data_IF_717371966055
#
_entry.id   IF_717371966055
#
_cell.length_a   1.000
_cell.length_b   1.000
_cell.length_c   1.000
_cell.angle_alpha   90.00
_cell.angle_beta   90.00
_cell.angle_gamma   90.00
#
_symmetry.space_group_name_H-M   'P 1'
#
loop_
_entity.id
_entity.type
_entity.pdbx_description
1 polymer ?
#
# COMPACT_ATOMS: atom_id res chain seq x y z
N UNK A 1 23.99 -3.56 11.14
CA UNK A 1 22.80 -2.79 11.07
C UNK A 1 23.25 -1.84 11.89
N UNK A 2 23.45 -0.23 11.68
CA UNK A 2 23.29 0.72 12.51
C UNK A 2 22.28 2.11 12.64
N UNK A 3 21.36 2.03 13.61
CA UNK A 3 20.88 2.99 13.87
C UNK A 3 21.64 4.61 13.56
N UNK A 4 21.41 5.07 12.16
CA UNK A 4 21.91 6.52 12.04
C UNK A 4 20.46 7.39 12.90
N UNK A 5 21.57 8.46 13.66
CA UNK A 5 20.48 9.53 14.42
C UNK A 5 20.81 10.51 13.96
N UNK A 6 20.23 11.75 13.11
CA UNK A 6 20.53 13.13 13.49
C UNK A 6 19.96 14.09 13.99
N UNK A 7 20.36 15.53 13.96
CA UNK A 7 19.55 16.26 15.23
C UNK A 7 20.22 16.59 16.38
N UNK A 8 19.31 17.29 17.04
CA UNK A 8 19.47 17.49 18.28
C UNK A 8 17.86 16.85 18.98
N UNK A 9 18.00 16.45 19.82
CA UNK A 9 16.11 16.48 20.25
C UNK A 9 16.47 17.87 21.94
N UNK A 10 15.57 18.33 21.47
CA UNK A 10 15.34 19.56 22.55
C UNK A 10 14.12 19.48 23.22
N UNK A 11 14.26 19.41 24.51
CA UNK A 11 12.95 18.74 25.82
C UNK A 11 13.21 19.98 26.38
N UNK A 12 11.94 20.26 27.13
CA UNK A 12 11.10 21.14 27.90
C UNK A 12 10.69 20.97 28.99
N UNK A 13 11.46 20.76 30.43
CA UNK A 13 10.63 20.55 31.39
C UNK A 13 9.35 21.33 31.74
N UNK A 14 8.45 20.59 31.87
CA UNK A 14 7.01 20.81 32.42
C UNK A 14 7.37 22.07 34.17
N UNK A 15 8.09 21.74 34.73
CA UNK A 15 7.71 22.51 35.95
C UNK A 15 8.89 23.89 35.81
N UNK A 16 9.44 23.95 35.37
CA UNK A 16 10.48 24.87 35.20
C UNK A 16 10.50 26.23 33.97
N UNK A 17 10.12 25.63 32.89
CA UNK A 17 9.74 25.99 31.62
C UNK A 17 11.10 25.50 31.28
N UNK A 18 12.48 24.95 31.78
CA UNK A 18 13.85 25.21 31.24
C UNK A 18 13.89 23.81 30.14
N UNK A 19 14.64 24.54 29.24
CA UNK A 19 15.12 23.83 27.93
C UNK A 19 16.37 23.41 28.02
N UNK A 20 16.19 22.09 27.64
CA UNK A 20 17.53 20.87 27.77
C UNK A 20 17.49 20.64 26.17
N UNK A 21 19.66 20.72 25.50
CA UNK A 21 19.16 19.69 24.41
C UNK A 21 20.35 18.54 24.36
N UNK A 22 19.85 17.56 24.14
CA UNK A 22 20.47 16.34 23.81
C UNK A 22 20.88 15.77 22.62
N UNK A 23 22.32 15.95 22.11
CA UNK A 23 22.73 15.76 20.77
C UNK A 23 22.78 14.11 20.57
N UNK A 24 22.68 13.59 19.52
CA UNK A 24 22.71 12.76 18.76
C UNK A 24 23.58 11.52 19.21
N UNK A 25 24.84 12.31 19.15
CA UNK A 25 26.32 11.38 19.42
C UNK A 25 26.16 11.17 21.17
N UNK A 26 25.44 11.66 22.17
CA UNK A 26 24.76 10.96 23.42
C UNK A 26 24.06 9.55 23.62
N UNK A 27 23.33 9.28 22.57
CA UNK A 27 22.80 8.06 22.45
C UNK A 27 23.42 6.87 21.91
N UNK A 28 23.54 5.84 22.96
CA UNK A 28 23.81 4.46 22.84
C UNK A 28 22.46 3.24 22.51
N UNK A 29 23.09 3.14 21.50
CA UNK A 29 21.83 2.23 21.00
C UNK A 29 22.08 0.59 21.14
N UNK A 30 20.92 -0.28 21.88
CA UNK A 30 21.30 -1.34 21.97
C UNK A 30 19.93 -2.30 21.28
N UNK A 31 20.14 -3.56 21.00
CA UNK A 31 19.14 -4.25 20.90
C UNK A 31 18.73 -5.03 22.11
N UNK A 32 17.22 -4.71 22.51
CA UNK A 32 16.69 -5.15 23.69
C UNK A 32 15.39 -5.92 23.62
N UNK A 33 15.02 -6.12 21.99
CA UNK A 33 14.26 -7.54 21.99
C UNK A 33 13.86 -7.59 20.58
N UNK A 34 13.63 -9.28 20.20
CA UNK A 34 13.54 -9.76 18.69
C UNK A 34 12.38 -10.55 18.85
N UNK A 35 11.50 -10.33 18.31
CA UNK A 35 10.20 -11.07 17.94
C UNK A 35 10.10 -11.41 16.65
N UNK A 36 9.47 -12.97 16.70
CA UNK A 36 9.05 -13.58 15.11
C UNK A 36 7.78 -13.30 14.65
N UNK A 37 7.75 -13.05 12.89
CA UNK A 37 6.77 -12.34 12.62
C UNK A 37 6.48 -12.61 11.42
N UNK A 38 5.33 -12.27 10.41
CA UNK A 38 5.48 -13.15 9.36
C UNK A 38 6.06 -12.62 8.06
N UNK A 39 7.18 -11.71 8.42
CA UNK A 39 8.06 -10.96 7.73
C UNK A 39 9.31 -11.03 7.89
N UNK A 40 9.50 -11.96 9.06
CA UNK A 40 10.48 -11.95 9.75
C UNK A 40 10.51 -11.33 11.27
N UNK A 41 12.07 -11.29 11.88
CA UNK A 41 12.10 -10.79 12.77
C UNK A 41 11.83 -9.10 13.37
N UNK A 42 11.01 -8.90 14.19
CA UNK A 42 10.77 -7.72 14.26
C UNK A 42 12.45 -6.99 15.40
N UNK A 43 12.94 -6.09 15.25
CA UNK A 43 14.26 -6.19 16.07
C UNK A 43 13.48 -4.66 17.32
N UNK A 44 13.38 -4.56 18.41
CA UNK A 44 13.61 -3.41 19.14
C UNK A 44 15.06 -2.73 19.84
N UNK A 45 15.13 -1.78 19.12
CA UNK A 45 16.00 -0.65 19.29
C UNK A 45 15.77 0.07 19.93
N UNK A 46 16.85 0.17 21.63
CA UNK A 46 16.60 1.11 22.39
C UNK A 46 17.91 2.00 23.07
N UNK A 47 18.07 3.22 23.26
CA UNK A 47 18.70 4.17 23.78
C UNK A 47 17.93 4.52 25.13
N UNK A 48 18.92 4.57 25.76
CA UNK A 48 18.45 5.21 27.19
C UNK A 48 19.39 6.40 27.58
N UNK A 49 19.24 7.14 28.37
CA UNK A 49 19.74 8.42 29.05
C UNK A 49 19.44 8.76 30.27
N UNK A 50 19.91 8.47 31.63
CA UNK A 50 20.11 9.35 32.48
C UNK A 50 20.40 10.81 32.23
N UNK A 51 19.26 11.57 32.72
CA UNK A 51 19.56 12.97 32.58
C UNK A 51 18.98 13.36 34.30
N UNK A 52 20.35 14.07 34.82
CA UNK A 52 20.06 14.95 35.84
C UNK A 52 19.17 15.55 36.36
N UNK A 53 18.26 16.25 35.31
CA UNK A 53 17.18 16.97 35.83
C UNK A 53 15.89 16.49 35.78
N UNK A 54 15.89 15.69 34.18
CA UNK A 54 14.38 14.89 33.37
C UNK A 54 14.20 13.84 34.05
N UNK A 55 15.44 13.04 34.55
CA UNK A 55 15.40 11.73 34.93
C UNK A 55 16.02 10.32 33.95
N UNK A 56 15.23 9.50 33.73
CA UNK A 56 15.77 8.54 32.85
C UNK A 56 14.24 8.59 31.82
N UNK A 57 15.60 9.01 30.36
CA UNK A 57 14.90 9.33 28.79
C UNK A 57 15.19 7.74 28.33
N UNK A 58 14.10 7.74 27.33
CA UNK A 58 14.41 6.51 26.26
C UNK A 58 13.47 7.08 24.85
N UNK A 59 14.68 6.02 24.15
CA UNK A 59 14.22 6.46 22.42
C UNK A 59 14.47 4.60 22.08
N UNK A 60 12.99 4.69 21.56
CA UNK A 60 12.77 3.12 21.04
C UNK A 60 12.49 3.32 19.53
N UNK A 61 13.11 2.34 19.05
CA UNK A 61 13.14 1.85 17.40
C UNK A 61 12.87 0.58 17.40
N UNK A 62 11.57 0.29 16.26
CA UNK A 62 11.25 -1.32 15.81
C UNK A 62 11.58 -1.43 14.65
N UNK A 63 12.49 -1.92 14.07
CA UNK A 63 12.80 -2.21 12.68
C UNK A 63 11.60 -3.63 12.20
N UNK A 64 11.09 -3.70 11.56
CA UNK A 64 9.89 -4.34 10.74
C UNK A 64 9.29 -4.21 9.61
N UNK A 65 9.67 -4.64 8.22
CA UNK A 65 10.58 -5.90 7.91
C UNK A 65 11.81 -5.85 8.24
N UNK A 66 12.49 -6.42 8.18
CA UNK A 66 14.41 -6.42 8.04
C UNK A 66 14.78 -4.97 7.49
N UNK A 67 15.16 -3.71 7.61
CA UNK A 67 15.57 -2.44 6.90
C UNK A 67 14.57 -1.35 7.17
N UNK A 68 13.41 -1.59 7.71
CA UNK A 68 12.42 -0.81 7.70
C UNK A 68 11.87 -0.44 8.99
N UNK A 69 12.06 0.92 9.68
CA UNK A 69 11.58 1.83 10.60
C UNK A 69 9.91 1.07 10.67
N UNK A 70 9.41 0.09 11.47
CA UNK A 70 8.38 0.29 11.49
C UNK A 70 7.40 1.24 12.58
N UNK A 71 8.14 1.36 13.79
CA UNK A 71 7.77 1.70 14.73
C UNK A 71 8.43 2.84 15.56
N UNK A 72 8.21 4.28 16.59
CA UNK A 72 9.32 4.38 17.07
C UNK A 72 8.40 5.20 18.30
N UNK A 73 9.38 5.76 19.79
CA UNK A 73 8.56 6.08 20.70
C UNK A 73 9.35 6.85 21.32
N UNK A 74 9.18 7.71 21.66
CA UNK A 74 10.05 8.83 23.03
C UNK A 74 9.72 8.73 24.25
N UNK A 75 10.49 8.08 25.19
CA UNK A 75 10.02 8.31 26.62
C UNK A 75 10.59 9.93 27.53
N UNK A 76 9.80 10.93 27.74
CA UNK A 76 10.53 11.86 28.00
C UNK A 76 10.33 12.22 29.70
N UNK A 77 9.45 11.03 30.35
CA UNK A 77 9.22 11.34 31.77
C UNK A 77 7.99 12.65 32.33
N UNK A 78 8.33 13.97 32.70
CA UNK A 78 7.90 14.99 33.37
C UNK A 78 8.09 15.87 32.52
N UNK A 79 9.26 15.73 31.07
CA UNK A 79 9.26 16.69 30.30
C UNK A 79 8.21 17.00 28.89
N UNK A 80 8.20 17.82 27.98
CA UNK A 80 7.73 18.20 26.75
C UNK A 80 8.51 17.58 25.88
N UNK A 81 8.75 17.21 24.77
CA UNK A 81 9.11 17.47 23.71
C UNK A 81 9.27 18.43 22.42
N UNK A 82 9.90 19.26 22.67
CA UNK A 82 9.81 20.57 21.49
C UNK A 82 10.45 19.93 20.05
N UNK A 83 11.20 19.44 19.98
CA UNK A 83 12.04 18.90 18.66
C UNK A 83 12.71 17.66 19.34
N UNK A 84 12.55 16.55 18.14
CA UNK A 84 13.25 15.19 18.25
C UNK A 84 14.32 15.16 16.86
N UNK A 85 14.68 13.46 17.15
CA UNK A 85 15.79 13.10 16.35
C UNK A 85 15.06 13.02 14.76
N UNK A 86 15.68 12.89 13.84
CA UNK A 86 15.48 12.11 12.60
C UNK A 86 16.20 10.80 12.81
N UNK A 87 15.41 9.64 12.84
CA UNK A 87 16.33 8.60 12.75
C UNK A 87 16.32 7.85 10.66
N UNK A 88 16.92 7.07 10.97
CA UNK A 88 17.38 5.95 9.51
C UNK A 88 18.00 4.85 9.88
N UNK A 89 17.82 3.95 9.35
CA UNK A 89 18.31 2.26 9.43
C UNK A 89 19.49 2.51 8.24
N UNK A 90 20.59 1.51 8.41
CA UNK A 90 21.86 1.09 7.53
C UNK A 90 22.04 -0.39 7.23
N UNK A 91 21.82 -0.72 6.03
CA UNK A 91 21.96 -2.18 5.72
C UNK A 91 23.28 -2.43 5.10
N UNK A 92 24.25 -2.57 5.65
CA UNK A 92 25.39 -3.41 4.83
C UNK A 92 25.06 -4.73 4.73
N UNK A 93 24.50 -4.94 3.52
CA UNK A 93 24.28 -6.27 3.32
C UNK A 93 23.85 -6.27 1.40
N UNK A 94 25.05 -6.29 0.34
CA UNK A 94 24.82 -7.08 -0.71
C UNK A 94 24.12 -8.61 -0.57
N UNK A 95 23.03 -8.94 -0.93
CA UNK A 95 22.84 -10.44 -0.91
C UNK A 95 21.90 -10.81 -1.58
N UNK A 96 22.53 -11.50 -3.06
CA UNK A 96 22.03 -11.73 -3.99
C UNK A 96 20.28 -12.44 -3.49
N UNK A 97 19.21 -11.75 -4.30
CA UNK A 97 17.88 -12.30 -4.00
C UNK A 97 17.43 -12.77 -5.18
N UNK A 98 18.07 -12.66 -6.68
CA UNK A 98 17.13 -12.54 -7.34
C UNK A 98 16.72 -13.99 -8.25
N UNK A 99 17.30 -15.04 -7.37
CA UNK A 99 16.88 -16.55 -7.54
C UNK A 99 15.99 -17.07 -6.96
N UNK A 100 14.87 -17.13 -6.83
CA UNK A 100 13.69 -17.20 -6.26
C UNK A 100 12.39 -17.11 -6.93
N UNK A 101 12.07 -18.17 -7.59
CA UNK A 101 11.14 -18.60 -8.60
C UNK A 101 9.68 -17.21 -9.21
N UNK A 102 9.65 -18.43 -10.59
CA UNK A 102 8.91 -17.88 -11.45
C UNK A 102 7.44 -18.36 -11.28
N UNK A 103 6.04 -17.40 -10.97
CA UNK A 103 4.87 -18.15 -10.92
C UNK A 103 4.32 -18.55 -12.04
N UNK A 104 5.02 -18.20 -13.42
CA UNK A 104 4.63 -18.26 -14.83
C UNK A 104 4.91 -20.28 -15.21
N UNK A 105 6.18 -20.53 -14.42
CA UNK A 105 6.29 -22.05 -14.55
C UNK A 105 5.04 -23.06 -14.08
N UNK A 106 4.35 -23.50 -14.65
CA UNK A 106 3.37 -24.58 -14.51
C UNK A 106 4.56 -25.70 -14.50
N UNK A 107 4.89 -26.84 -13.38
CA UNK A 107 5.89 -27.78 -13.08
C UNK A 107 6.02 -28.80 -13.87
N UNK A 108 7.24 -28.84 -14.57
CA UNK A 108 7.38 -29.57 -15.86
C UNK A 108 7.02 -30.62 -16.32
N UNK A 109 6.63 -30.91 -17.38
CA UNK A 109 5.42 -32.05 -18.30
C UNK A 109 6.05 -33.15 -17.49
N UNK A 110 7.36 -33.47 -17.00
CA UNK A 110 8.31 -34.95 -16.38
C UNK A 110 7.48 -34.86 -14.89
N UNK A 111 7.64 -33.60 -14.01
CA UNK A 111 6.64 -33.83 -12.83
C UNK A 111 5.07 -33.93 -12.51
N UNK A 112 4.76 -33.41 -13.50
CA UNK A 112 3.21 -33.86 -13.76
C UNK A 112 2.78 -35.51 -13.73
N UNK A 113 3.57 -36.50 -14.73
CA UNK A 113 3.41 -37.43 -15.48
C UNK A 113 3.68 -38.54 -13.73
N UNK A 114 4.51 -37.90 -12.86
CA UNK A 114 4.48 -39.17 -11.71
C UNK A 114 3.21 -38.75 -10.35
N UNK A 115 2.43 -37.95 -10.92
CA UNK A 115 1.56 -37.68 -9.79
C UNK A 115 0.40 -38.42 -10.19
N UNK A 116 -0.38 -38.92 -9.38
CA UNK A 116 -1.53 -39.58 -9.62
C UNK A 116 -3.07 -38.77 -10.21
N UNK A 117 -4.08 -39.42 -10.80
CA UNK A 117 -5.26 -38.65 -11.49
C UNK A 117 -5.49 -37.89 -10.29
N UNK A 118 -5.76 -38.28 -8.72
CA UNK A 118 -6.79 -37.45 -7.92
C UNK A 118 -5.81 -36.26 -7.40
N UNK A 119 -4.33 -36.38 -7.54
CA UNK A 119 -3.08 -35.32 -7.15
C UNK A 119 -3.19 -34.21 -8.18
N UNK A 120 -3.34 -34.66 -9.56
CA UNK A 120 -3.50 -33.72 -10.95
C UNK A 120 -4.86 -32.77 -10.60
N UNK A 121 -5.97 -33.98 -10.57
CA UNK A 121 -7.32 -32.82 -10.23
C UNK A 121 -7.12 -31.79 -9.02
N UNK A 122 -7.10 -32.28 -7.73
CA UNK A 122 -6.50 -31.47 -6.72
C UNK A 122 -5.74 -29.96 -7.01
N UNK A 123 -4.27 -30.42 -7.94
CA UNK A 123 -3.85 -29.43 -8.32
C UNK A 123 -4.37 -28.61 -9.74
N UNK A 124 -5.31 -29.24 -9.92
CA UNK A 124 -5.86 -28.16 -11.17
C UNK A 124 -6.60 -26.94 -10.47
N UNK A 125 -7.48 -27.94 -10.13
CA UNK A 125 -8.51 -26.92 -9.05
C UNK A 125 -7.72 -25.60 -8.31
N UNK A 126 -6.57 -26.15 -7.18
CA UNK A 126 -6.25 -25.45 -6.28
C UNK A 126 -5.38 -24.15 -7.20
N UNK A 127 -4.80 -24.37 -8.30
CA UNK A 127 -4.98 -23.90 -9.65
C UNK A 127 -5.66 -22.82 -9.95
N UNK A 128 -6.79 -23.02 -10.26
CA UNK A 128 -8.20 -22.46 -10.42
C UNK A 128 -8.50 -21.72 -9.75
N UNK A 129 -9.19 -22.29 -8.67
CA UNK A 129 -9.25 -21.16 -7.54
C UNK A 129 -8.29 -20.15 -6.69
N UNK A 130 -7.18 -20.50 -7.34
CA UNK A 130 -5.99 -19.22 -7.05
C UNK A 130 -6.00 -18.32 -8.53
N UNK A 131 -6.29 -18.55 -9.50
CA UNK A 131 -5.94 -17.81 -10.87
C UNK A 131 -7.32 -17.24 -11.16
N UNK A 132 -8.80 -17.59 -10.52
CA UNK A 132 -10.18 -17.01 -10.75
C UNK A 132 -10.82 -16.98 -9.10
N UNK A 133 -11.86 -15.95 -9.34
CA UNK A 133 -12.59 -16.17 -7.85
C UNK A 133 -14.49 -16.06 -8.50
N UNK A 134 -15.14 -16.05 -7.65
CA UNK A 134 -16.26 -15.49 -7.62
C UNK A 134 -16.42 -14.13 -7.74
N UNK A 135 -17.25 -13.89 -9.12
CA UNK A 135 -17.47 -12.19 -9.38
C UNK A 135 -18.46 -11.58 -8.12
N UNK A 136 -19.24 -12.22 -6.97
CA UNK A 136 -19.25 -11.32 -6.09
C UNK A 136 -18.58 -10.94 -4.99
N UNK A 137 -17.44 -10.80 -5.28
CA UNK A 137 -15.81 -10.67 -4.35
C UNK A 137 -15.91 -8.92 -4.71
N UNK A 138 -15.11 -9.57 -6.02
CA UNK A 138 -14.50 -7.81 -6.14
C UNK A 138 -15.18 -7.28 -7.90
N UNK A 139 -16.09 -7.92 -8.13
CA UNK A 139 -16.69 -7.16 -9.07
C UNK A 139 -17.94 -6.37 -9.07
N UNK A 140 -18.07 -5.18 -9.70
CA UNK A 140 -19.14 -4.49 -9.63
C UNK A 140 -20.49 -4.73 -10.08
N UNK A 141 -21.71 -5.12 -9.45
CA UNK A 141 -22.86 -5.04 -10.03
C UNK A 141 -23.06 -4.33 -10.73
N UNK A 142 -23.64 -5.15 -11.89
CA UNK A 142 -23.93 -4.16 -13.59
C UNK A 142 -25.03 -3.18 -13.57
N UNK A 143 -24.82 -2.39 -13.90
CA UNK A 143 -26.34 -1.15 -13.50
C UNK A 143 -27.10 -1.24 -14.49
N UNK A 144 -27.49 -2.11 -15.05
CA UNK A 144 -28.36 -2.79 -15.89
C UNK A 144 -28.76 -4.47 -15.76
N UNK A 145 -30.02 -4.06 -15.23
CA UNK A 145 -30.63 -5.29 -14.61
C UNK A 145 -30.97 -6.02 -15.82
N UNK A 146 -30.89 -5.96 -16.96
CA UNK A 146 -30.92 -6.95 -17.96
C UNK A 146 -29.72 -7.89 -18.35
N UNK A 147 -28.62 -7.22 -18.10
CA UNK A 147 -27.17 -7.88 -18.43
C UNK A 147 -27.19 -9.41 -17.90
N UNK A 148 -26.61 -10.04 -19.20
CA UNK A 148 -26.70 -11.41 -18.71
C UNK A 148 -26.01 -12.14 -17.82
N UNK A 149 -24.80 -11.59 -17.09
CA UNK A 149 -24.17 -12.03 -16.05
C UNK A 149 -24.38 -11.14 -14.70
N UNK A 150 -25.63 -10.62 -14.57
CA UNK A 150 -25.45 -9.57 -13.24
C UNK A 150 -24.31 -8.65 -12.66
N UNK A 151 -23.04 -8.88 -13.64
CA UNK A 151 -21.44 -7.84 -12.92
C UNK A 151 -21.57 -7.52 -14.39
N UNK A 152 -20.65 -6.51 -13.88
CA UNK A 152 -19.50 -5.96 -14.84
C UNK A 152 -17.94 -5.77 -14.56
N UNK A 153 -17.93 -7.24 -15.40
CA UNK A 153 -16.18 -7.62 -15.63
C UNK A 153 -15.48 -6.63 -16.09
N UNK A 154 -15.25 -5.94 -15.42
CA UNK A 154 -14.18 -4.22 -15.58
C UNK A 154 -12.48 -4.80 -15.83
N UNK A 155 -12.55 -5.84 -14.83
CA UNK A 155 -11.02 -6.61 -14.75
C UNK A 155 -10.61 -7.29 -15.84
N UNK A 156 -11.96 -8.05 -16.86
CA UNK A 156 -11.34 -9.26 -17.72
C UNK A 156 -12.36 -10.44 -17.35
N UNK A 157 -12.85 -11.25 -18.35
CA UNK A 157 -13.87 -12.14 -18.13
C UNK A 157 -15.14 -11.14 -18.89
N UNK A 158 -16.04 -12.30 -18.68
CA UNK A 158 -16.63 -13.95 -17.66
C UNK A 158 -15.87 -14.85 -18.24
N UNK A 159 -14.90 -15.47 -17.51
CA UNK A 159 -13.81 -16.91 -17.98
C UNK A 159 -14.41 -18.24 -17.58
N UNK A 160 -14.28 -18.97 -18.33
CA UNK A 160 -15.33 -20.25 -18.16
C UNK A 160 -14.17 -21.12 -17.92
N UNK A 161 -14.29 -22.04 -16.95
CA UNK A 161 -13.74 -22.58 -16.26
C UNK A 161 -13.29 -24.02 -17.01
N UNK A 162 -13.99 -24.49 -18.14
CA UNK A 162 -13.36 -25.53 -19.04
C UNK A 162 -12.91 -24.90 -19.77
N UNK A 163 -13.16 -24.21 -20.36
CA UNK A 163 -11.83 -23.74 -21.40
C UNK A 163 -10.38 -23.24 -21.03
N UNK A 164 -10.62 -22.52 -20.00
CA UNK A 164 -9.40 -22.12 -19.24
C UNK A 164 -8.18 -23.04 -18.63
N UNK A 165 -9.32 -24.39 -18.04
CA UNK A 165 -8.55 -25.72 -17.41
C UNK A 165 -8.31 -26.28 -18.78
N UNK A 166 -8.82 -26.27 -19.87
CA UNK A 166 -8.26 -27.35 -20.61
C UNK A 166 -7.24 -25.91 -21.44
N UNK A 167 -7.18 -25.15 -21.60
CA UNK A 167 -6.25 -24.30 -22.30
C UNK A 167 -4.27 -24.36 -21.46
N UNK A 168 -4.67 -24.57 -20.23
CA UNK A 168 -3.59 -24.86 -19.69
C UNK A 168 -3.01 -26.21 -19.32
N UNK A 169 -4.09 -27.00 -19.15
CA UNK A 169 -3.43 -28.40 -19.17
C UNK A 169 -3.95 -29.50 -20.54
N UNK A 170 -4.31 -29.06 -21.35
CA UNK A 170 -3.98 -29.96 -22.45
C UNK A 170 -2.78 -29.98 -22.79
N UNK A 171 -2.67 -31.43 -23.06
CA UNK A 171 -1.41 -32.37 -23.45
C UNK A 171 -0.64 -32.79 -22.14
N UNK A 172 -0.48 -32.05 -21.11
CA UNK A 172 -0.07 -32.78 -19.61
C UNK A 172 -1.14 -33.44 -18.67
N UNK A 173 -2.36 -33.00 -18.64
CA UNK A 173 -2.82 -33.76 -17.99
C UNK A 173 -4.28 -34.78 -18.85
N UNK A 174 -5.13 -35.94 -18.58
CA UNK A 174 -5.94 -36.14 -19.30
C UNK A 174 -7.39 -35.27 -19.21
N UNK A 175 -7.86 -35.57 -20.31
CA UNK A 175 -9.38 -35.07 -20.63
C UNK A 175 -10.77 -35.27 -19.50
N UNK A 176 -10.43 -36.81 -19.12
CA UNK A 176 -10.88 -37.28 -17.93
C UNK A 176 -10.91 -36.63 -16.89
N UNK A 177 -9.85 -36.22 -16.22
CA UNK A 177 -8.91 -35.71 -15.29
C UNK A 177 -9.68 -34.14 -15.15
N UNK A 178 -9.25 -33.09 -16.21
CA UNK A 178 -9.69 -31.58 -16.71
C UNK A 178 -11.06 -31.59 -16.77
N UNK A 179 -12.15 -32.31 -17.10
CA UNK A 179 -13.75 -32.69 -16.80
C UNK A 179 -13.85 -32.73 -15.14
N UNK A 180 -13.39 -33.52 -14.76
CA UNK A 180 -13.35 -33.79 -13.32
C UNK A 180 -12.97 -32.78 -12.19
N UNK A 181 -11.91 -31.81 -12.52
CA UNK A 181 -11.79 -30.44 -12.35
C UNK A 181 -12.55 -29.34 -12.09
N UNK A 182 -12.90 -29.09 -13.59
CA UNK A 182 -14.22 -28.38 -13.81
C UNK A 182 -15.97 -28.98 -12.99
N UNK A 183 -15.57 -30.03 -13.29
CA UNK A 183 -16.88 -30.35 -12.44
C UNK A 183 -16.64 -29.87 -10.78
N UNK A 184 -15.88 -30.29 -9.98
CA UNK A 184 -15.48 -29.71 -8.74
C UNK A 184 -15.99 -28.30 -8.79
N UNK A 185 -14.60 -27.54 -9.69
CA UNK A 185 -14.69 -26.46 -9.78
C UNK A 185 -16.20 -25.39 -9.78
N UNK A 186 -17.30 -25.99 -10.63
CA UNK A 186 -18.49 -25.78 -10.92
C UNK A 186 -19.43 -26.17 -10.12
N UNK A 187 -19.36 -27.41 -9.67
CA UNK A 187 -20.82 -27.93 -8.93
C UNK A 187 -20.63 -27.60 -7.23
N UNK A 188 -19.71 -27.15 -6.63
CA UNK A 188 -19.29 -26.34 -5.54
C UNK A 188 -19.99 -25.44 -4.91
N UNK A 189 -20.06 -24.57 -6.17
CA UNK A 189 -20.74 -23.30 -6.18
C UNK A 189 -21.90 -22.91 -6.92
N UNK A 190 -21.76 -23.53 -7.72
CA UNK A 190 -23.25 -23.24 -8.80
C UNK A 190 -22.59 -22.15 -9.71
N UNK A 191 -21.16 -21.66 -9.88
CA UNK A 191 -21.04 -20.61 -10.36
C UNK A 191 -19.99 -20.93 -11.96
N UNK A 192 -20.43 -20.46 -12.89
CA UNK A 192 -20.14 -20.94 -14.49
C UNK A 192 -19.44 -19.55 -14.91
N UNK A 193 -19.55 -18.68 -14.32
CA UNK A 193 -19.19 -17.10 -15.08
C UNK A 193 -18.21 -16.94 -13.94
N UNK A 194 -16.69 -17.23 -14.52
CA UNK A 194 -15.67 -16.25 -13.42
C UNK A 194 -14.56 -15.27 -13.53
N UNK A 195 -14.72 -14.30 -12.52
CA UNK A 195 -13.89 -13.12 -12.53
C UNK A 195 -12.22 -13.79 -12.34
N UNK A 196 -11.44 -12.91 -13.12
CA UNK A 196 -10.26 -13.24 -12.83
C UNK A 196 -9.58 -12.82 -11.17
N UNK A 197 -8.80 -13.84 -10.35
CA UNK A 197 -8.45 -13.23 -9.35
C UNK A 197 -7.20 -12.34 -9.34
N UNK A 198 -6.62 -11.94 -8.08
CA UNK A 198 -5.37 -11.41 -8.00
C UNK A 198 -3.88 -11.58 -8.46
N UNK A 199 -4.24 -12.80 -8.46
CA UNK A 199 -2.89 -13.92 -9.41
C UNK A 199 -3.45 -13.82 -10.52
N UNK A 200 -3.90 -13.26 -11.20
CA UNK A 200 -4.25 -14.11 -12.90
C UNK A 200 -3.41 -12.96 -13.41
N UNK A 201 -2.59 -13.44 -14.61
CA UNK A 201 -1.99 -12.51 -16.10
C UNK A 201 -2.48 -11.31 -15.62
N UNK A 202 -3.93 -11.49 -16.20
CA UNK A 202 -4.28 -10.41 -16.57
C UNK A 202 -4.29 -9.13 -15.55
N UNK A 203 -4.67 -9.28 -14.46
CA UNK A 203 -4.57 -7.94 -13.45
C UNK A 203 -2.95 -8.13 -12.97
N UNK A 204 -2.62 -8.72 -13.08
CA UNK A 204 -0.68 -8.30 -12.77
C UNK A 204 0.13 -7.80 -13.90
N UNK A 205 -0.34 -7.57 -14.94
CA UNK A 205 0.13 -6.97 -16.54
C UNK A 205 -0.58 -5.88 -16.01
N UNK A 206 -1.73 -5.55 -15.61
CA UNK A 206 -2.72 -4.50 -15.76
C UNK A 206 -1.98 -3.49 -14.58
N UNK A 207 -1.98 -4.38 -13.48
CA UNK A 207 -1.45 -3.25 -12.57
C UNK A 207 0.06 -2.81 -12.87
N UNK A 208 1.05 -3.85 -13.64
CA UNK A 208 2.24 -3.65 -14.09
C UNK A 208 1.82 -2.13 -15.20
N UNK A 209 1.07 -2.33 -16.29
CA UNK A 209 0.87 -1.11 -17.15
C UNK A 209 0.57 -0.13 -16.77
N UNK A 210 -0.60 -0.43 -15.26
CA UNK A 210 -0.72 0.73 -14.63
C UNK A 210 0.22 1.45 -13.80
N UNK A 211 0.91 0.87 -13.30
CA UNK A 211 2.50 1.11 -12.77
C UNK A 211 2.98 1.88 -13.55
N UNK A 212 3.34 1.24 -15.16
CA UNK A 212 4.13 1.63 -16.21
C UNK A 212 3.39 3.14 -17.27
N UNK A 213 1.90 3.07 -17.18
CA UNK A 213 1.65 4.55 -17.51
C UNK A 213 1.60 5.46 -16.32
N UNK A 214 1.52 5.31 -15.27
CA UNK A 214 1.59 6.83 -14.10
C UNK A 214 2.87 7.33 -14.21
N UNK A 215 3.65 5.99 -14.08
CA UNK A 215 5.22 6.36 -13.80
C UNK A 215 5.58 7.73 -15.22
N UNK A 216 5.32 7.64 -16.47
CA UNK A 216 5.60 8.62 -17.53
C UNK A 216 4.67 9.70 -17.35
N UNK A 217 3.38 9.55 -16.29
CA UNK A 217 2.48 10.56 -16.41
C UNK A 217 3.07 11.76 -14.85
N UNK A 218 3.49 10.86 -13.97
CA UNK A 218 4.45 11.55 -12.93
C UNK A 218 5.33 12.28 -13.52
N UNK A 219 6.66 12.07 -14.55
CA UNK A 219 7.38 12.67 -14.90
C UNK A 219 6.89 14.16 -15.54
N UNK A 220 5.98 14.00 -16.21
CA UNK A 220 5.08 15.50 -16.82
C UNK A 220 3.97 15.99 -15.65
N UNK A 221 3.89 15.59 -14.94
CA UNK A 221 3.57 16.80 -13.46
C UNK A 221 4.37 17.79 -13.35
N UNK A 222 3.73 18.92 -13.11
CA UNK A 222 5.11 20.35 -12.71
C UNK A 222 5.13 20.29 -11.28
N UNK A 223 6.04 20.52 -10.39
CA UNK A 223 6.76 20.69 -9.49
C UNK A 223 5.61 21.64 -8.85
N UNK A 224 5.88 22.07 -7.57
CA UNK A 224 5.45 22.64 -6.27
C UNK A 224 5.96 23.94 -6.72
N UNK A 225 7.22 24.04 -7.14
CA UNK A 225 8.23 25.48 -7.72
C UNK A 225 7.05 25.98 -9.03
N UNK A 226 6.58 25.30 -9.92
CA UNK A 226 5.79 25.65 -11.06
C UNK A 226 4.41 26.15 -10.75
N UNK A 227 3.90 25.15 -10.35
CA UNK A 227 2.61 25.75 -9.57
C UNK A 227 2.41 26.60 -8.95
N UNK A 228 3.16 27.05 -7.93
CA UNK A 228 2.74 27.97 -6.68
C UNK A 228 3.43 29.41 -7.61
N UNK A 229 4.61 29.19 -8.88
CA UNK A 229 4.70 30.34 -10.09
C UNK A 229 3.23 30.49 -10.39
N UNK A 230 2.44 29.51 -11.31
CA UNK A 230 1.26 29.46 -11.77
C UNK A 230 0.61 30.37 -10.79
N UNK A 231 0.00 30.36 -9.49
CA UNK A 231 -1.06 30.63 -8.55
C UNK A 231 -0.19 32.41 -8.91
N UNK A 232 0.89 32.78 -8.84
CA UNK A 232 1.04 34.11 -8.35
C UNK A 232 0.95 34.84 -9.63
N UNK A 233 1.19 33.71 -10.97
CA UNK A 233 0.89 34.07 -12.42
C UNK A 233 -0.76 34.64 -12.63
N UNK A 234 -1.41 33.48 -12.25
CA UNK A 234 -3.07 33.68 -12.37
C UNK A 234 -3.85 34.37 -11.65
N UNK A 235 -4.10 35.48 -12.69
CA UNK A 235 -4.98 36.67 -12.23
C UNK A 235 -6.75 36.28 -11.39
N UNK A 236 -7.12 35.52 -12.04
CA UNK A 236 -8.20 34.63 -11.35
C UNK A 236 -8.30 33.30 -11.44
N UNK A 237 -8.80 32.26 -10.53
CA UNK A 237 -8.78 31.62 -10.29
C UNK A 237 -10.32 30.59 -11.34
N UNK A 238 -10.45 29.67 -11.81
CA UNK A 238 -11.64 28.88 -12.51
C UNK A 238 -11.99 27.91 -11.89
N UNK A 239 -12.91 28.41 -10.40
CA UNK A 239 -13.76 27.68 -10.01
C UNK A 239 -14.97 27.68 -10.64
N UNK A 240 -15.78 27.03 -9.80
CA UNK A 240 -17.11 26.62 -10.66
C UNK A 240 -17.30 26.68 -11.96
N UNK A 241 -16.66 26.43 -13.02
CA UNK A 241 -16.66 25.56 -13.84
C UNK A 241 -17.49 23.86 -13.90
N UNK A 242 -18.13 23.61 -15.26
CA UNK A 242 -18.44 22.54 -15.20
C UNK A 242 -17.54 21.62 -14.98
N UNK A 243 -16.43 21.87 -15.62
CA UNK A 243 -15.67 20.86 -15.64
C UNK A 243 -14.60 20.66 -14.34
N UNK A 244 -14.37 22.16 -13.81
CA UNK A 244 -13.97 21.72 -12.31
C UNK A 244 -14.49 21.04 -11.51
N UNK A 245 -16.11 21.53 -11.73
CA UNK A 245 -17.09 20.98 -10.55
C UNK A 245 -17.10 19.03 -10.61
N UNK A 246 -16.57 18.76 -11.77
CA UNK A 246 -16.53 17.11 -12.46
C UNK A 246 -15.74 16.51 -11.64
N UNK A 247 -14.17 17.64 -11.75
CA UNK A 247 -12.83 16.96 -11.19
C UNK A 247 -12.99 16.80 -9.69
N UNK A 248 -13.50 17.88 -9.31
CA UNK A 248 -14.24 18.30 -7.67
C UNK A 248 -14.95 16.93 -7.20
N UNK A 249 -15.71 16.54 -7.87
CA UNK A 249 -16.41 15.41 -7.19
C UNK A 249 -15.94 14.36 -7.60
N UNK A 250 -15.20 13.91 -8.63
CA UNK A 250 -14.30 12.34 -8.79
C UNK A 250 -12.89 12.47 -7.67
N UNK A 251 -12.23 13.24 -7.37
CA UNK A 251 -11.70 13.72 -6.67
C UNK A 251 -11.96 13.25 -4.88
N UNK A 252 -13.17 13.81 -4.91
CA UNK A 252 -13.70 13.99 -3.16
C UNK A 252 -14.09 12.67 -3.42
N UNK A 253 -15.12 11.34 -4.32
CA UNK A 253 -15.21 10.13 -4.10
C UNK A 253 -14.24 9.47 -4.68
N UNK A 254 -12.96 9.28 -4.83
CA UNK A 254 -11.77 8.65 -4.68
C UNK A 254 -11.14 8.79 -3.43
N UNK A 255 -11.24 10.10 -2.95
CA UNK A 255 -10.82 10.17 -1.27
C UNK A 255 -11.40 9.18 -0.13
N UNK A 256 -13.17 9.45 -0.65
CA UNK A 256 -13.49 8.62 0.05
C UNK A 256 -13.44 7.15 0.04
N UNK A 257 -13.35 6.75 -0.71
CA UNK A 257 -13.32 5.54 -1.30
C UNK A 257 -11.95 4.80 -0.99
N UNK A 258 -10.88 5.64 -1.04
CA UNK A 258 -9.84 5.32 -0.64
C UNK A 258 -9.11 5.49 0.72
N UNK A 259 -9.78 6.24 1.81
CA UNK A 259 -9.36 6.31 3.42
C UNK A 259 -9.48 4.95 3.80
N UNK A 260 -10.49 4.11 3.63
CA UNK A 260 -11.02 2.78 3.97
C UNK A 260 -9.63 1.97 4.08
N UNK A 261 -8.70 1.78 2.95
CA UNK A 261 -7.87 0.94 2.75
C UNK A 261 -6.43 1.64 3.36
N UNK A 262 -6.21 3.06 3.25
CA UNK A 262 -5.46 3.47 4.29
C UNK A 262 -5.54 3.12 5.48
N UNK A 263 -6.70 2.88 6.18
CA UNK A 263 -7.08 2.70 7.63
C UNK A 263 -6.66 1.20 7.61
N UNK A 264 -7.23 0.02 6.72
CA UNK A 264 -6.91 -1.03 7.00
C UNK A 264 -5.11 -1.13 6.95
N UNK A 265 -4.32 -0.30 6.28
CA UNK A 265 -3.44 -0.55 5.64
C UNK A 265 -2.31 -0.02 7.18
N UNK A 266 -3.07 -0.04 7.87
CA UNK A 266 -2.35 1.25 9.01
C UNK A 266 -2.85 0.51 10.29
N UNK A 267 -3.84 -0.67 10.34
CA UNK A 267 -3.98 -0.69 11.81
C UNK A 267 -3.15 -1.47 12.36
N UNK A 268 -2.56 -0.96 13.41
CA UNK A 268 -1.11 -1.98 14.35
C UNK A 268 -2.22 -3.02 14.83
N UNK A 269 -1.51 -4.01 14.27
CA UNK A 269 -1.57 -5.46 15.47
C UNK A 269 -2.06 -4.89 16.63
N UNK A 270 -2.92 -5.05 17.56
CA UNK A 270 -3.19 -5.19 19.02
C UNK A 270 -2.36 -5.69 19.68
N UNK A 271 -1.41 -4.73 20.49
CA UNK A 271 -0.99 -5.74 21.54
C UNK A 271 -1.89 -5.92 22.92
N UNK A 272 -2.49 -6.81 23.09
CA UNK A 272 -3.53 -7.37 23.59
C UNK A 272 -4.46 -6.63 24.20
N UNK A 273 -5.78 -7.08 23.52
CA UNK A 273 -7.21 -6.59 23.63
C UNK A 273 -8.38 -7.80 22.65
N UNK A 274 -9.07 -8.41 23.55
CA UNK A 274 -10.40 -9.38 23.07
C UNK A 274 -10.84 -8.32 21.88
N UNK A 275 -11.20 -8.99 20.47
CA UNK A 275 -12.54 -9.35 19.80
C UNK A 275 -12.86 -8.46 19.49
N UNK A 276 -12.27 -8.55 17.79
CA UNK A 276 -12.49 -7.90 16.53
C UNK A 276 -11.97 -9.04 15.48
N UNK A 277 -13.12 -9.55 14.75
CA UNK A 277 -13.43 -10.52 13.64
C UNK A 277 -12.68 -10.75 12.40
N UNK A 278 -11.70 -9.56 12.15
CA UNK A 278 -10.65 -9.63 11.14
C UNK A 278 -9.59 -9.90 11.82
N UNK A 279 -8.69 -10.61 11.19
CA UNK A 279 -6.92 -10.91 11.85
C UNK A 279 -6.44 -9.45 11.25
N UNK A 280 -5.92 -9.00 11.86
CA UNK A 280 -4.66 -8.17 11.84
C UNK A 280 -4.12 -8.54 10.22
N UNK A 281 -3.77 -7.26 9.27
CA UNK A 281 -3.23 -7.62 7.85
C UNK A 281 -2.04 -8.16 8.28
N UNK A 282 -1.40 -9.08 7.58
CA UNK A 282 -0.11 -9.74 7.65
C UNK A 282 1.20 -8.42 7.82
N UNK A 283 1.25 -7.27 7.01
CA UNK A 283 2.06 -6.73 6.48
C UNK A 283 1.00 -4.90 6.93
N UNK A 284 1.29 -4.45 8.11
CA UNK A 284 1.07 -3.22 7.79
C UNK A 284 1.91 -2.11 7.03
N UNK A 285 1.81 -0.44 6.78
CA UNK A 285 3.10 0.71 6.11
C UNK A 285 2.87 0.43 8.19
N UNK A 286 4.55 0.75 7.61
CA UNK A 286 4.72 2.16 9.16
C UNK A 286 4.16 3.01 9.52
N UNK A 287 4.02 3.38 10.74
CA UNK A 287 2.88 4.27 11.16
C UNK A 287 3.30 6.12 10.79
N UNK A 288 4.73 6.12 10.36
CA UNK A 288 5.22 7.40 9.84
C UNK A 288 4.29 7.74 8.79
N UNK A 289 4.63 6.59 7.63
CA UNK A 289 3.94 6.59 6.16
C UNK A 289 2.30 6.56 6.63
N UNK A 290 1.65 5.72 7.56
CA UNK A 290 0.02 6.11 7.69
C UNK A 290 -0.09 7.70 7.92
N UNK A 291 0.38 7.83 9.40
CA UNK A 291 -0.01 9.23 9.33
C UNK A 291 -0.14 10.44 8.08
N UNK A 292 1.07 10.24 7.55
CA UNK A 292 1.73 11.15 6.21
C UNK A 292 0.49 10.89 5.27
N UNK A 293 -0.14 10.22 4.88
CA UNK A 293 -0.85 9.35 4.01
C UNK A 293 -2.09 10.40 4.54
N UNK A 294 -2.31 9.98 5.42
CA UNK A 294 -4.28 10.38 6.65
C UNK A 294 -4.02 11.93 6.20
N UNK A 295 -3.17 12.44 7.00
CA UNK A 295 -2.16 14.12 7.20
C UNK A 295 -2.79 14.73 5.34
N UNK A 296 -2.35 14.53 4.59
CA UNK A 296 -2.25 14.98 3.22
C UNK A 296 -3.71 14.87 2.57
N UNK A 297 -4.13 13.55 2.99
CA UNK A 297 -5.85 13.29 2.22
C UNK A 297 -6.50 14.29 2.88
N UNK A 298 -6.97 13.99 3.74
CA UNK A 298 -7.40 15.09 4.84
C UNK A 298 -7.57 16.67 4.86
N UNK A 299 -6.21 17.03 4.26
CA UNK A 299 -6.07 18.39 3.99
C UNK A 299 -6.31 18.85 2.51
N UNK A 300 -5.97 18.39 1.67
CA UNK A 300 -7.21 18.19 0.05
C UNK A 300 -8.65 17.92 0.33
N UNK A 301 -8.94 16.97 1.25
CA UNK A 301 -10.33 16.76 0.90
C UNK A 301 -10.97 17.83 2.11
N UNK A 302 -10.46 18.45 2.87
CA UNK A 302 -10.58 19.79 3.90
C UNK A 302 -11.09 21.10 2.26
N UNK A 303 -10.08 21.14 1.96
CA UNK A 303 -9.63 22.39 1.10
C UNK A 303 -10.89 21.96 -0.53
N UNK A 304 -10.99 21.07 -1.08
CA UNK A 304 -11.72 20.91 -2.19
C UNK A 304 -13.11 20.34 -1.81
N UNK A 305 -13.39 20.71 -0.69
CA UNK A 305 -14.86 20.43 -0.35
C UNK A 305 -15.10 21.98 0.03
N UNK A 306 -14.44 23.51 -0.12
CA UNK A 306 -14.63 24.30 0.35
C UNK A 306 -15.36 25.15 -0.53
N UNK A 307 -16.22 26.35 -0.79
CA UNK A 307 -16.37 26.93 -1.61
C UNK A 307 -15.12 28.04 -2.10
N UNK A 308 -14.48 28.35 -0.90
CA UNK A 308 -13.40 29.17 -1.58
C UNK A 308 -11.76 28.35 -0.97
N UNK A 309 -11.83 27.21 -2.07
CA UNK A 309 -10.67 26.52 -1.53
C UNK A 309 -8.87 27.19 -1.68
N UNK A 310 -7.92 27.05 -0.75
CA UNK A 310 -6.97 27.63 -0.92
C UNK A 310 -5.71 26.32 -1.65
N UNK A 311 -5.64 26.98 -3.13
CA UNK A 311 -4.86 26.26 -3.86
C UNK A 311 -3.54 25.51 -3.58
N UNK A 312 -2.93 26.66 -2.70
CA UNK A 312 -1.51 26.47 -2.28
C UNK A 312 -1.87 25.23 -1.99
N UNK A 313 -2.58 25.30 -0.38
CA UNK A 313 -2.82 24.17 0.10
C UNK A 313 -2.89 23.03 0.23
N UNK A 314 -4.07 22.65 -1.40
CA UNK A 314 -4.01 21.49 -2.01
C UNK A 314 -2.43 21.12 -2.62
N UNK A 315 -1.96 22.01 -3.44
CA UNK A 315 -0.44 21.55 -3.95
C UNK A 315 0.54 21.30 -3.16
N UNK A 316 0.33 21.76 -2.31
CA UNK A 316 1.59 21.32 -0.77
C UNK A 316 0.72 19.79 -0.69
N UNK A 317 0.01 19.56 -0.50
CA UNK A 317 -0.48 18.52 0.42
C UNK A 317 -0.24 17.12 -0.91
N UNK A 318 -1.02 17.85 -2.03
CA UNK A 318 -0.68 16.71 -3.60
C UNK A 318 1.28 16.35 -3.36
N UNK A 319 2.09 17.69 -3.43
CA UNK A 319 3.27 17.33 -3.52
C UNK A 319 3.96 16.61 -2.12
N UNK A 320 3.56 16.34 -1.10
CA UNK A 320 3.97 15.50 -0.41
C UNK A 320 3.15 14.50 0.09
N UNK A 321 2.30 14.14 -0.67
CA UNK A 321 1.78 12.57 -0.84
C UNK A 321 2.75 12.18 -2.43
N UNK A 322 3.15 12.87 -2.97
CA UNK A 322 4.16 12.23 -4.18
C UNK A 322 5.62 11.83 -2.99
N UNK A 323 5.65 12.21 -2.47
CA UNK A 323 7.12 11.69 -1.69
C UNK A 323 6.79 10.42 -1.20
N UNK A 324 5.17 10.67 -0.22
CA UNK A 324 4.82 9.62 0.62
C UNK A 324 4.42 8.13 -0.30
N UNK A 325 3.80 8.64 -1.19
CA UNK A 325 4.27 7.84 -2.38
C UNK A 325 5.22 7.12 -2.85
N UNK A 326 6.67 7.64 -3.20
CA UNK A 326 7.87 7.17 -3.12
C UNK A 326 8.27 6.12 -1.74
N UNK A 327 8.15 6.90 -0.57
CA UNK A 327 8.40 6.05 0.53
C UNK A 327 7.64 4.61 0.73
N UNK A 328 6.44 4.29 0.17
CA UNK A 328 5.33 3.72 0.14
C UNK A 328 5.60 2.60 -0.95
N UNK A 329 6.00 3.22 -1.73
CA UNK A 329 6.78 2.15 -3.28
C UNK A 329 8.12 1.57 -2.59
N UNK A 330 9.32 2.23 -1.85
CA UNK A 330 10.09 2.18 -1.65
C UNK A 330 9.64 0.32 -0.41
N UNK A 331 9.20 0.98 0.57
CA UNK A 331 8.88 -0.08 1.50
C UNK A 331 8.24 -1.27 0.77
N UNK A 332 7.28 -1.43 -0.10
CA UNK A 332 6.73 -2.14 -0.75
C UNK A 332 7.60 -3.13 -1.71
N UNK A 333 8.83 -2.54 -1.99
CA UNK A 333 9.78 -3.12 -2.64
C UNK A 333 10.75 -3.97 -1.96
N UNK A 334 10.96 -3.54 -1.10
CA UNK A 334 11.95 -4.01 0.39
C UNK A 334 11.17 -5.22 0.79
N UNK A 335 9.66 -4.89 1.01
CA UNK A 335 8.77 -5.93 1.70
C UNK A 335 8.54 -7.33 0.78
N UNK A 336 8.38 -7.10 -0.33
CA UNK A 336 8.21 -8.04 -1.45
C UNK A 336 8.02 -9.72 -1.25
N UNK A 337 9.25 -9.90 -0.93
CA UNK A 337 9.64 -10.73 -0.54
C UNK A 337 9.22 -11.73 0.41
N UNK A 338 9.09 -10.99 1.13
CA UNK A 338 8.87 -11.21 2.55
C UNK A 338 7.04 -11.46 3.06
N UNK A 339 6.29 -10.73 2.81
CA UNK A 339 5.02 -11.23 2.66
C UNK A 339 4.75 -12.07 1.57
N UNK A 340 4.01 -13.14 2.36
CA UNK A 340 3.45 -14.30 1.81
C UNK A 340 2.32 -14.48 1.10
N UNK A 341 1.46 -13.36 2.29
CA UNK A 341 -0.47 -13.52 1.71
C UNK A 341 -0.37 -12.68 0.73
N UNK A 342 -1.64 -13.12 -0.34
CA UNK A 342 -1.62 -12.85 -1.63
C UNK A 342 -2.93 -11.32 -0.95
N UNK A 343 -3.45 -11.78 -0.12
CA UNK A 343 -4.08 -10.24 0.41
C UNK A 343 -3.45 -9.22 0.91
N UNK A 344 -2.31 -9.04 1.35
CA UNK A 344 -1.05 -8.01 1.57
C UNK A 344 -0.57 -7.40 0.72
N UNK A 345 -0.39 -8.25 -0.60
CA UNK A 345 -0.19 -7.77 -1.63
C UNK A 345 -1.08 -7.15 -2.56
N UNK A 346 -2.10 -7.96 -2.70
CA UNK A 346 -3.22 -6.62 -3.56
C UNK A 346 -3.54 -5.63 -2.73
N UNK A 347 -3.41 -5.79 -1.44
CA UNK A 347 -4.00 -4.41 -0.49
C UNK A 347 -2.61 -3.16 -0.20
N UNK A 348 -1.14 -3.77 -0.60
CA UNK A 348 0.24 -3.35 -1.31
C UNK A 348 0.02 -2.28 -2.47
N UNK A 349 -0.40 -3.13 -3.83
CA UNK A 349 -0.84 -3.25 -5.32
C UNK A 349 -2.01 -1.99 -4.82
N UNK A 350 -3.31 -1.90 -3.78
CA UNK A 350 -4.26 -0.69 -3.65
C UNK A 350 -3.74 0.36 -3.36
N UNK A 351 -2.90 0.70 -2.30
CA UNK A 351 -2.40 1.72 -1.67
C UNK A 351 -1.49 2.43 -2.61
N UNK A 352 -0.84 1.54 -3.08
CA UNK A 352 0.31 2.59 -4.16
C UNK A 352 -0.55 3.11 -5.15
N UNK A 353 -1.41 2.48 -5.75
CA UNK A 353 -2.25 2.53 -7.37
C UNK A 353 -3.20 3.95 -6.70
N UNK A 354 -3.76 3.75 -5.63
CA UNK A 354 -4.73 4.45 -4.92
C UNK A 354 -4.21 6.33 -4.47
N UNK A 355 -2.59 5.94 -4.06
CA UNK A 355 -2.02 7.31 -3.77
C UNK A 355 -1.65 7.36 -5.21
N UNK A 356 -1.52 6.77 -6.29
CA UNK A 356 -0.59 7.53 -7.58
C UNK A 356 -1.88 8.55 -8.46
N UNK A 357 -3.28 7.45 -8.29
CA UNK A 357 -4.41 7.99 -8.51
C UNK A 357 -4.83 9.24 -7.73
N UNK A 358 -4.98 9.24 -6.57
CA UNK A 358 -5.15 10.44 -5.87
C UNK A 358 -4.12 11.99 -5.97
N UNK A 359 -2.83 11.20 -6.56
CA UNK A 359 -2.06 12.47 -6.90
C UNK A 359 -2.43 13.22 -8.09
N UNK A 360 -2.66 11.96 -9.02
CA UNK A 360 -3.11 12.66 -10.69
C UNK A 360 -4.51 13.25 -10.34
N UNK A 361 -5.28 12.92 -9.82
CA UNK A 361 -7.20 13.59 -9.83
C UNK A 361 -6.40 15.22 -9.06
N UNK A 362 -5.85 15.16 -8.04
CA UNK A 362 -5.56 16.51 -7.50
C UNK A 362 -4.84 17.56 -8.35
N UNK A 363 -3.54 16.66 -8.94
CA UNK A 363 -3.61 17.79 -9.89
C UNK A 363 -4.31 18.15 -11.22
N UNK A 364 -4.98 17.14 -11.96
CA UNK A 364 -6.20 17.60 -12.54
C UNK A 364 -6.66 18.71 -12.08
N UNK A 365 -7.28 18.20 -11.07
CA UNK A 365 -8.26 19.95 -10.66
C UNK A 365 -7.16 21.32 -10.51
N UNK A 366 -6.09 20.98 -9.69
CA UNK A 366 -5.23 22.49 -9.77
C UNK A 366 -4.71 22.52 -11.51
N UNK A 367 -5.35 21.81 -12.36
CA UNK A 367 -4.65 22.32 -13.95
C UNK A 367 -6.08 22.72 -14.17
N UNK A 368 -6.92 22.40 -13.58
CA UNK A 368 -8.59 22.97 -14.30
C UNK A 368 -8.71 24.44 -13.63
N UNK A 369 -8.53 24.70 -12.03
CA UNK A 369 -8.57 25.60 -11.53
C UNK A 369 -7.80 26.68 -11.65
N UNK A 370 -6.17 26.56 -12.23
CA UNK A 370 -5.01 27.13 -12.73
C UNK A 370 -4.99 27.52 -14.50
N UNK A 371 -5.29 26.75 -14.99
CA UNK A 371 -5.77 26.89 -16.42
C UNK A 371 -4.70 26.62 -17.15
N UNK A 372 -3.72 25.37 -17.09
CA UNK A 372 -3.22 24.51 -17.32
C UNK A 372 -3.55 23.86 -18.47
N UNK A 373 -2.62 23.74 -19.44
CA UNK A 373 -3.22 23.42 -20.67
C UNK A 373 -2.61 21.49 -20.18
N UNK A 374 -4.10 20.25 -19.92
CA UNK A 374 -3.97 19.14 -19.68
C UNK A 374 -3.12 18.33 -21.01
#
# INVERSE_FOLDING_TARGET
MIVECTGTAILEDNLSGQRFSIEHDELDWAVVDAQDRPMGLEYHYQATIEHNVLGALAWNLWEYPLGIQNYNTTEVGQARIIQDFEYSLDHDDDRDLEDLFDPSEVASKEEWADLTESEQIEQMVSWFNRMFEDPQNQTPYAADKNSPYNYEYIWGGPYDASEELSDQFSGIASEEAIEKAVEIVQDQDGIYEWAPSDAHPNMRRRAEEAMAEHVEQADQLPSLGEVRQQIRETPRLQLGTPEELEARQELLSLIQDFAPLVARATETPAHGGMGHNQPPPEMALPQHIGVSISVNINAIQTEVSSDTPDVEAVAEATSALQKVGEEVSDFFRMTKDQVKSLGSKALAGAIVGGIGTLIYKAFTWLALVLGFPL
#
